data_IF_238391210071
#
_entry.id   IF_238391210071
#
_cell.length_a   1.000
_cell.length_b   1.000
_cell.length_c   1.000
_cell.angle_alpha   90.00
_cell.angle_beta   90.00
_cell.angle_gamma   90.00
#
_symmetry.space_group_name_H-M   'P 1'
#
loop_
_entity.id
_entity.type
_entity.pdbx_description
1 polymer ?
#
# COMPACT_ATOMS: atom_id res chain seq x y z
N UNK A 1 18.60 22.83 -8.91
CA UNK A 1 18.33 21.38 -8.60
C UNK A 1 18.05 20.75 -7.17
N UNK A 2 19.00 20.71 -6.11
CA UNK A 2 18.81 20.29 -5.11
C UNK A 2 17.60 20.99 -4.39
N UNK A 3 17.03 22.63 -4.24
CA UNK A 3 16.36 23.06 -3.77
C UNK A 3 14.80 22.29 -3.84
N UNK A 4 14.56 22.36 -5.21
CA UNK A 4 13.29 22.29 -5.76
C UNK A 4 13.19 20.32 -5.25
N UNK A 5 14.12 19.83 -5.06
CA UNK A 5 13.92 18.06 -4.39
C UNK A 5 13.80 18.55 -2.93
N UNK A 6 14.62 19.43 -1.91
CA UNK A 6 13.79 19.70 -0.60
C UNK A 6 12.50 19.76 -0.50
N UNK A 7 11.99 21.03 -1.53
CA UNK A 7 10.72 21.20 -1.26
C UNK A 7 9.66 20.25 -1.53
N UNK A 8 10.15 19.09 -2.62
CA UNK A 8 9.51 18.32 -2.87
C UNK A 8 9.53 17.05 -2.04
N UNK A 9 10.73 16.75 -1.35
CA UNK A 9 10.97 16.32 -0.35
C UNK A 9 9.89 16.18 0.72
N UNK A 10 9.93 17.80 1.46
CA UNK A 10 9.09 18.64 2.67
C UNK A 10 7.77 18.41 2.69
N UNK A 11 7.27 18.54 1.29
CA UNK A 11 5.53 18.11 0.73
C UNK A 11 5.18 16.64 0.67
N UNK A 12 6.50 16.11 0.13
CA UNK A 12 5.82 14.34 0.33
C UNK A 12 5.95 13.99 1.68
N UNK A 13 6.70 14.33 2.77
CA UNK A 13 6.54 13.97 3.52
C UNK A 13 5.67 14.57 4.83
N UNK A 14 5.21 15.97 4.61
CA UNK A 14 3.93 16.35 4.84
C UNK A 14 2.55 15.56 4.68
N UNK A 15 2.65 15.73 3.31
CA UNK A 15 1.41 14.62 2.66
C UNK A 15 1.80 13.28 3.63
N UNK A 16 2.55 12.09 3.26
CA UNK A 16 2.36 11.42 4.28
C UNK A 16 2.54 11.23 5.78
N UNK A 17 2.80 12.42 6.14
CA UNK A 17 2.89 12.91 8.27
C UNK A 17 1.31 13.03 8.15
N UNK A 18 0.69 14.06 7.79
CA UNK A 18 -0.73 13.86 7.81
C UNK A 18 -1.76 12.39 7.19
N UNK A 19 -1.69 11.60 6.76
CA UNK A 19 -1.87 10.42 6.57
C UNK A 19 -1.57 9.30 7.19
N UNK A 20 -0.37 9.77 8.32
CA UNK A 20 -0.26 8.81 9.06
C UNK A 20 -1.04 9.59 10.43
N UNK A 21 -0.70 10.55 10.86
CA UNK A 21 -1.44 11.54 11.41
C UNK A 21 -3.32 10.99 11.59
N UNK A 22 -3.63 11.53 10.62
CA UNK A 22 -5.18 11.09 10.16
C UNK A 22 -5.43 9.51 10.81
N UNK A 23 -5.31 8.63 10.09
CA UNK A 23 -5.14 7.23 10.47
C UNK A 23 -4.77 6.56 11.75
N UNK A 24 -3.92 7.20 12.63
CA UNK A 24 -3.80 7.02 13.82
C UNK A 24 -4.77 7.72 14.90
N UNK A 25 -5.00 8.52 14.60
CA UNK A 25 -6.20 9.63 15.12
C UNK A 25 -7.58 9.31 14.73
N UNK A 26 -7.99 8.89 13.69
CA UNK A 26 -9.29 7.80 13.44
C UNK A 26 -9.04 6.72 14.11
N UNK A 27 -8.21 5.97 14.31
CA UNK A 27 -8.11 4.49 15.15
C UNK A 27 -8.33 5.11 16.15
N UNK A 28 -7.48 6.11 17.19
CA UNK A 28 -8.06 6.76 18.41
C UNK A 28 -8.94 6.93 19.04
N UNK A 29 -9.85 7.79 17.93
CA UNK A 29 -10.98 8.28 18.21
C UNK A 29 -12.62 7.44 17.97
N UNK A 30 -12.35 6.52 16.54
CA UNK A 30 -13.26 5.17 16.48
C UNK A 30 -13.66 4.38 16.35
N UNK A 31 -11.78 3.46 17.31
CA UNK A 31 -11.66 2.50 17.98
C UNK A 31 -11.44 1.40 16.30
N UNK A 32 -11.61 0.09 16.16
CA UNK A 32 -11.26 -0.66 15.52
C UNK A 32 -12.33 -0.41 14.28
N UNK A 33 -11.99 -0.42 12.97
CA UNK A 33 -12.50 -0.24 11.66
C UNK A 33 -14.03 -0.97 11.85
N UNK A 34 -15.33 -1.12 11.28
CA UNK A 34 -16.21 -1.97 10.95
C UNK A 34 -15.94 -2.67 10.31
N UNK A 35 -16.43 -3.92 11.17
CA UNK A 35 -16.22 -5.29 10.06
C UNK A 35 -16.94 -5.92 8.90
N UNK A 36 -17.74 -4.76 8.52
CA UNK A 36 -18.37 -4.87 7.44
C UNK A 36 -18.87 -3.53 6.56
N UNK A 37 -17.47 -2.71 6.85
CA UNK A 37 -17.12 -1.43 5.66
C UNK A 37 -16.93 -2.09 4.42
N UNK A 38 -16.62 -3.12 3.70
CA UNK A 38 -16.62 -3.87 2.69
C UNK A 38 -17.72 -3.84 1.88
N UNK A 39 -19.20 -3.68 2.52
CA UNK A 39 -20.62 -3.81 2.06
C UNK A 39 -20.71 -2.94 1.68
N UNK A 40 -20.30 -1.69 2.08
CA UNK A 40 -21.07 -0.34 2.17
C UNK A 40 -20.23 -0.02 0.40
N UNK A 41 -21.48 1.04 -0.20
CA UNK A 41 -21.20 1.24 -1.69
C UNK A 41 -20.30 2.95 -0.89
N UNK A 42 -20.50 4.06 0.23
CA UNK A 42 -19.65 4.61 0.93
C UNK A 42 -17.99 4.33 0.79
N UNK A 43 -17.94 3.29 1.32
CA UNK A 43 -16.34 2.79 1.51
C UNK A 43 -15.51 3.00 -0.02
N UNK A 44 -16.26 2.54 -0.91
CA UNK A 44 -15.82 2.62 -2.44
C UNK A 44 -15.67 4.03 -2.86
N UNK A 45 -16.87 5.23 -2.59
CA UNK A 45 -16.72 6.40 -3.28
C UNK A 45 -15.98 7.12 -2.09
N UNK A 46 -15.79 7.09 -1.57
CA UNK A 46 -14.92 7.70 -0.38
C UNK A 46 -13.60 7.28 -0.40
N UNK A 47 -13.32 6.09 -0.64
CA UNK A 47 -11.82 5.56 -1.13
C UNK A 47 -11.07 6.26 -2.35
N UNK A 48 -12.27 6.06 -3.36
CA UNK A 48 -11.93 6.74 -4.99
C UNK A 48 -11.46 8.25 -4.37
N UNK A 49 -12.68 8.82 -3.86
CA UNK A 49 -12.10 10.12 -4.08
C UNK A 49 -11.29 10.94 -3.03
N UNK A 50 -10.92 10.30 -1.78
CA UNK A 50 -9.37 10.26 -1.12
C UNK A 50 -8.27 9.97 -2.20
N UNK A 51 -8.06 8.94 -2.36
CA UNK A 51 -6.82 8.19 -3.17
C UNK A 51 -7.14 9.17 -4.92
N UNK A 52 -8.07 9.83 -5.23
CA UNK A 52 -7.85 10.32 -6.13
C UNK A 52 -7.28 12.30 -5.60
N UNK A 53 -7.58 12.42 -4.39
CA UNK A 53 -6.75 13.53 -4.13
C UNK A 53 -5.33 13.94 -3.85
N UNK A 54 -5.15 12.76 -3.26
CA UNK A 54 -3.64 11.74 -2.94
C UNK A 54 -2.73 11.82 -4.18
N UNK A 55 -3.75 10.51 -5.38
CA UNK A 55 -2.49 11.27 -6.33
C UNK A 55 -2.74 12.10 -7.26
N UNK A 56 -3.31 13.00 -7.36
CA UNK A 56 -3.23 14.77 -7.65
C UNK A 56 -2.10 14.85 -7.36
N UNK A 57 -2.04 15.08 -6.11
CA UNK A 57 -1.14 16.00 -4.99
C UNK A 57 0.38 14.95 -5.08
N UNK A 58 0.27 13.75 -5.34
CA UNK A 58 1.73 13.21 -5.55
C UNK A 58 2.39 13.47 -7.32
N UNK A 59 1.01 13.58 -8.02
CA UNK A 59 1.60 13.94 -9.42
C UNK A 59 2.08 15.25 -9.44
N UNK A 60 1.26 16.43 -9.30
CA UNK A 60 1.81 17.87 -8.59
C UNK A 60 3.31 18.04 -8.00
N UNK A 61 3.33 17.19 -7.02
CA UNK A 61 4.62 17.38 -6.82
C UNK A 61 5.68 16.34 -7.25
N UNK A 62 5.67 15.40 -8.01
CA UNK A 62 6.30 14.97 -8.86
C UNK A 62 6.52 15.48 -10.27
N UNK A 63 5.90 16.91 -10.59
CA UNK A 63 6.13 17.67 -11.50
C UNK A 63 5.26 17.23 -12.47
N UNK A 64 4.55 16.39 -12.48
CA UNK A 64 3.82 15.06 -13.87
C UNK A 64 4.77 14.60 -14.50
N UNK A 65 5.94 13.94 -13.80
CA UNK A 65 7.11 13.03 -14.48
C UNK A 65 6.89 12.16 -14.16
N UNK A 66 6.84 11.27 -15.27
CA UNK A 66 6.77 9.84 -15.21
C UNK A 66 8.40 9.32 -15.11
N UNK A 67 8.96 10.33 -15.30
CA UNK A 67 10.33 9.36 -14.57
C UNK A 67 10.24 9.30 -13.32
N UNK A 68 10.05 10.29 -12.61
CA UNK A 68 9.83 10.70 -10.53
C UNK A 68 8.70 9.32 -10.30
N UNK A 69 7.87 9.46 -11.07
CA UNK A 69 6.67 8.24 -10.66
C UNK A 69 7.37 7.05 -10.86
N UNK A 70 8.38 6.74 -11.21
CA UNK A 70 8.97 5.27 -11.85
C UNK A 70 7.92 4.76 -12.95
N UNK A 71 7.08 5.17 -13.85
CA UNK A 71 6.26 4.76 -14.69
C UNK A 71 6.50 4.33 -16.01
N UNK A 72 7.98 3.10 -15.82
CA UNK A 72 7.75 2.83 -17.14
C UNK A 72 8.42 1.44 -16.58
N UNK A 73 8.50 0.72 -18.13
CA UNK A 73 8.69 -0.65 -17.97
C UNK A 73 9.88 -1.31 -17.58
N UNK A 74 9.94 -2.40 -16.64
CA UNK A 74 11.09 -3.44 -15.68
C UNK A 74 11.69 -3.17 -17.54
N UNK A 75 13.48 -3.43 -17.40
CA UNK A 75 14.24 -4.14 -18.38
C UNK A 75 13.95 -5.51 -18.67
N UNK A 76 13.60 -6.20 -17.97
CA UNK A 76 13.14 -7.67 -18.20
C UNK A 76 12.00 -7.76 -17.29
N UNK A 77 10.68 -8.02 -17.73
CA UNK A 77 9.24 -8.85 -17.36
C UNK A 77 9.78 -10.08 -16.87
N UNK A 78 10.84 -11.05 -17.30
CA UNK A 78 10.80 -12.57 -17.11
C UNK A 78 11.66 -12.43 -15.49
N UNK A 79 12.62 -11.44 -15.34
CA UNK A 79 13.48 -11.12 -14.37
C UNK A 79 12.32 -10.68 -12.76
N UNK A 80 11.61 -9.60 -13.43
CA UNK A 80 10.88 -8.83 -12.51
C UNK A 80 9.70 -10.08 -12.10
N UNK A 81 9.26 -10.80 -12.68
CA UNK A 81 8.36 -12.08 -12.43
C UNK A 81 8.69 -13.16 -11.48
N UNK A 82 10.39 -13.05 -11.63
CA UNK A 82 11.07 -13.84 -10.58
C UNK A 82 11.71 -13.50 -9.44
N UNK A 83 11.72 -11.90 -9.07
CA UNK A 83 12.12 -10.97 -8.04
C UNK A 83 10.64 -11.38 -7.69
N UNK A 84 9.49 -11.28 -8.14
CA UNK A 84 8.34 -10.81 -7.92
C UNK A 84 8.00 -12.17 -6.86
N UNK A 85 8.07 -13.60 -7.53
CA UNK A 85 7.80 -14.55 -7.04
C UNK A 85 8.54 -15.07 -6.04
N UNK A 86 9.89 -14.37 -5.65
CA UNK A 86 10.25 -14.33 -4.78
C UNK A 86 10.25 -14.04 -3.70
N UNK A 87 9.79 -12.27 -3.76
CA UNK A 87 9.31 -11.36 -2.81
C UNK A 87 7.94 -12.02 -2.01
N UNK A 88 7.08 -12.38 -2.94
CA UNK A 88 5.46 -13.19 -2.57
C UNK A 88 5.90 -14.16 -1.32
N UNK A 89 6.76 -15.25 -1.67
CA UNK A 89 6.91 -16.17 -1.20
C UNK A 89 8.19 -15.37 0.44
N UNK A 90 8.67 -14.82 0.20
CA UNK A 90 9.33 -14.18 1.26
C UNK A 90 7.97 -13.16 2.37
N UNK A 91 7.20 -12.45 1.59
CA UNK A 91 6.18 -12.08 2.23
C UNK A 91 4.91 -13.10 3.02
N UNK A 92 5.10 -13.75 2.31
CA UNK A 92 3.99 -15.23 3.09
C UNK A 92 4.37 -15.46 3.93
N UNK A 93 5.81 -16.30 3.91
CA UNK A 93 6.82 -16.80 4.80
C UNK A 93 6.65 -15.90 6.49
N UNK A 94 6.51 -14.41 6.54
CA UNK A 94 6.90 -13.81 7.60
C UNK A 94 5.93 -13.68 7.92
N UNK A 95 4.61 -13.47 6.93
CA UNK A 95 3.41 -13.35 7.61
C UNK A 95 2.84 -14.27 8.07
N UNK A 96 3.29 -16.01 7.89
CA UNK A 96 2.78 -16.96 8.74
C UNK A 96 3.54 -17.30 10.25
N UNK A 97 5.02 -16.51 9.61
CA UNK A 97 5.83 -16.62 11.57
C UNK A 97 4.75 -16.04 12.15
N UNK A 98 4.68 -14.61 11.69
CA UNK A 98 4.14 -13.41 12.77
C UNK A 98 2.93 -13.60 12.70
N UNK A 99 2.43 -14.26 12.25
CA UNK A 99 0.61 -14.53 12.56
C UNK A 99 0.69 -15.84 13.71
N UNK A 100 1.59 -16.57 13.76
CA UNK A 100 1.85 -17.48 14.37
C UNK A 100 2.06 -17.17 16.12
N UNK A 101 2.69 -16.07 16.08
CA UNK A 101 2.95 -15.26 17.66
C UNK A 101 2.25 -14.32 18.11
N UNK A 102 1.53 -13.77 17.34
CA UNK A 102 0.95 -12.05 17.56
C UNK A 102 -0.62 -11.77 17.14
N UNK A 103 -1.47 -13.16 15.86
CA UNK A 103 -2.76 -13.25 15.63
C UNK A 103 -3.03 -11.85 15.29
N UNK A 104 -2.09 -11.00 13.96
CA UNK A 104 -2.89 -9.64 13.36
C UNK A 104 -3.99 -9.64 12.94
N UNK A 105 -4.64 -10.54 12.45
CA UNK A 105 -5.63 -10.49 11.51
C UNK A 105 -6.99 -10.08 10.76
N UNK A 106 -7.44 -9.48 12.28
CA UNK A 106 -8.12 -9.00 12.56
C UNK A 106 -8.37 -7.00 12.57
N UNK A 107 -6.89 -6.77 12.47
CA UNK A 107 -7.02 -5.53 12.53
C UNK A 107 -7.20 -4.64 11.91
N UNK A 108 -6.76 -4.98 10.61
CA UNK A 108 -7.08 -4.44 9.10
C UNK A 108 -8.77 -3.79 8.54
N UNK A 109 -9.56 -4.77 8.90
CA UNK A 109 -11.07 -4.60 9.14
C UNK A 109 -11.27 -5.09 7.25
N UNK A 110 -10.14 -5.90 6.81
CA UNK A 110 -10.72 -6.84 5.69
C UNK A 110 -11.39 -8.05 5.65
N UNK A 111 -11.65 -8.16 7.08
CA UNK A 111 -12.22 -9.94 7.13
C UNK A 111 -13.95 -9.12 7.82
N UNK A 112 -14.85 -9.40 7.04
CA UNK A 112 -16.02 -9.78 7.40
C UNK A 112 -16.81 -10.42 8.59
N UNK A 113 -17.29 -9.88 9.55
CA UNK A 113 -17.73 -11.29 10.73
C UNK A 113 -18.62 -12.17 10.08
N UNK A 114 -19.24 -11.90 8.86
CA UNK A 114 -20.10 -12.54 8.49
C UNK A 114 -20.49 -12.41 6.82
N UNK A 115 -20.90 -13.31 6.37
CA UNK A 115 -20.98 -13.08 4.30
C UNK A 115 -22.50 -12.88 4.60
N UNK A 116 -22.60 -11.36 3.40
CA UNK A 116 -24.15 -10.52 3.45
C UNK A 116 -24.43 -10.85 1.69
N UNK A 117 -24.72 -11.54 1.01
CA UNK A 117 -25.12 -11.89 -0.37
C UNK A 117 -26.27 -11.03 -1.05
N UNK A 118 -27.14 -9.62 -0.10
CA UNK A 118 -27.31 -8.83 -0.43
C UNK A 118 -26.53 -7.61 -0.55
N UNK A 119 -25.20 -7.53 0.00
CA UNK A 119 -24.47 -6.54 -0.61
C UNK A 119 -23.33 -7.28 -0.80
N UNK A 120 -23.21 -8.03 -1.81
CA UNK A 120 -22.57 -8.61 -2.51
C UNK A 120 -21.93 -7.86 -4.00
N UNK A 121 -22.65 -7.37 -4.60
CA UNK A 121 -21.95 -5.99 -5.33
C UNK A 121 -21.62 -4.90 -4.54
N UNK A 122 -21.77 -4.69 -4.14
CA UNK A 122 -20.98 -3.65 -3.21
C UNK A 122 -19.66 -4.04 -2.63
N UNK A 123 -19.71 -5.52 -2.01
CA UNK A 123 -17.92 -6.02 -1.56
C UNK A 123 -17.33 -6.33 -3.01
N UNK A 124 -17.93 -6.60 -4.05
CA UNK A 124 -16.99 -7.16 -5.31
C UNK A 124 -16.46 -5.81 -5.96
N UNK A 125 -17.19 -4.47 -5.89
CA UNK A 125 -16.82 -3.12 -5.78
C UNK A 125 -15.45 -2.52 -5.52
N UNK A 126 -15.39 -2.94 -3.79
CA UNK A 126 -14.85 -2.16 -2.73
C UNK A 126 -13.44 -3.32 -3.28
N UNK A 127 -13.96 -4.74 -3.65
CA UNK A 127 -12.63 -5.56 -3.88
C UNK A 127 -12.29 -5.18 -5.32
N UNK A 128 -12.48 -4.58 -5.86
CA UNK A 128 -12.15 -4.24 -7.58
C UNK A 128 -11.26 -3.00 -6.96
N UNK A 129 -11.72 -1.85 -5.91
CA UNK A 129 -10.82 -0.67 -5.78
C UNK A 129 -9.71 -0.93 -4.99
N UNK A 130 -9.68 -2.23 -3.99
CA UNK A 130 -8.65 -2.73 -3.06
C UNK A 130 -7.84 -2.81 -3.66
N UNK A 131 -7.68 -4.17 -4.64
CA UNK A 131 -7.25 -4.19 -5.98
C UNK A 131 -6.15 -4.18 -7.04
N UNK A 132 -6.82 -2.46 -7.53
CA UNK A 132 -6.62 -2.30 -8.18
C UNK A 132 -6.33 -0.25 -7.81
N UNK A 133 -6.91 0.20 -7.80
CA UNK A 133 -6.77 1.63 -7.52
C UNK A 133 -6.12 2.33 -6.21
N UNK A 134 -6.70 1.37 -5.05
CA UNK A 134 -5.35 1.74 -4.04
C UNK A 134 -4.32 1.17 -4.01
N UNK A 135 -3.73 0.30 -4.77
CA UNK A 135 -2.46 -0.18 -5.09
C UNK A 135 -1.67 0.84 -6.06
N UNK A 136 -2.82 1.43 -7.00
CA UNK A 136 -2.27 2.18 -8.38
C UNK A 136 -1.29 3.66 -7.13
N UNK A 137 -2.94 3.99 -6.18
CA UNK A 137 -2.47 5.56 -5.62
C UNK A 137 -0.98 5.52 -4.54
N UNK A 138 -0.87 3.80 -4.04
CA UNK A 138 0.24 3.90 -2.57
C UNK A 138 1.97 3.92 -3.66
N UNK A 139 1.56 2.77 -4.34
CA UNK A 139 2.40 2.92 -5.37
C UNK A 139 3.43 3.50 -5.75
N UNK A 140 2.51 4.59 -6.71
CA UNK A 140 3.03 5.55 -6.97
C UNK A 140 3.42 6.42 -5.58
N UNK A 141 2.74 6.46 -4.88
CA UNK A 141 3.33 7.51 -3.45
C UNK A 141 4.44 7.55 -2.95
N UNK A 142 4.90 5.66 -2.74
CA UNK A 142 5.88 5.39 -2.03
C UNK A 142 7.12 4.71 -3.07
N UNK A 143 7.00 3.74 -3.85
CA UNK A 143 7.55 3.65 -4.70
C UNK A 143 7.84 4.26 -5.82
N UNK A 144 6.90 5.35 -6.48
CA UNK A 144 7.48 6.33 -7.58
C UNK A 144 8.31 7.30 -6.55
N UNK A 145 7.14 8.47 -6.35
CA UNK A 145 7.95 9.32 -5.53
C UNK A 145 8.40 9.39 -4.32
N UNK A 146 8.22 8.92 -3.14
CA UNK A 146 8.54 8.55 -2.00
C UNK A 146 10.23 8.18 -2.47
N UNK A 147 10.11 6.67 -2.66
CA UNK A 147 11.60 6.54 -2.89
C UNK A 147 12.43 6.87 -4.02
N UNK A 148 11.94 7.83 -5.01
CA UNK A 148 12.85 8.80 -5.76
C UNK A 148 13.49 9.72 -5.18
N UNK A 149 12.62 10.64 -4.30
CA UNK A 149 12.98 10.84 -3.21
C UNK A 149 14.23 10.51 -2.21
N UNK A 150 13.89 9.61 -1.64
CA UNK A 150 15.06 9.38 -0.84
C UNK A 150 15.86 8.66 -1.09
N UNK A 151 16.10 8.25 -2.04
CA UNK A 151 17.33 7.42 -3.22
C UNK A 151 18.21 8.36 -2.53
N UNK A 152 18.17 9.71 -2.63
CA UNK A 152 20.03 10.34 -3.03
C UNK A 152 20.66 9.93 -0.93
N UNK A 153 19.52 9.66 -0.13
CA UNK A 153 19.94 9.12 1.23
C UNK A 153 20.85 7.76 1.00
N UNK A 154 20.65 7.25 -0.41
CA UNK A 154 21.37 5.75 -0.49
C UNK A 154 19.61 4.89 -0.66
N UNK A 155 20.28 3.96 -1.45
CA UNK A 155 19.46 2.97 -1.43
C UNK A 155 18.36 2.21 -0.22
N UNK A 156 19.51 1.74 0.78
CA UNK A 156 18.60 0.98 1.58
C UNK A 156 17.94 2.27 2.97
N UNK A 157 18.42 3.19 3.01
CA UNK A 157 17.31 3.97 3.25
C UNK A 157 16.46 4.53 2.91
N UNK A 158 16.47 4.41 1.51
CA UNK A 158 14.94 4.69 0.87
C UNK A 158 14.26 3.77 1.08
N UNK A 159 14.38 2.26 0.97
CA UNK A 159 13.67 0.80 1.10
C UNK A 159 13.28 0.67 2.70
N UNK A 160 14.15 1.30 3.28
CA UNK A 160 13.78 1.27 5.01
C UNK A 160 12.74 2.18 5.22
N UNK A 161 12.50 3.69 4.76
CA UNK A 161 12.10 4.52 4.91
C UNK A 161 10.43 4.63 4.49
N UNK A 162 10.39 4.60 3.62
CA UNK A 162 9.20 3.94 2.21
C UNK A 162 8.41 3.20 2.97
N UNK A 163 9.09 1.86 3.23
CA UNK A 163 8.31 0.80 4.05
C UNK A 163 8.34 0.85 5.43
N UNK A 164 8.55 1.84 5.93
CA UNK A 164 8.05 2.11 7.38
C UNK A 164 7.06 3.63 7.07
N UNK A 165 7.08 4.23 6.65
CA UNK A 165 6.02 5.40 6.26
C UNK A 165 4.92 4.65 5.38
N UNK A 166 5.01 3.40 4.55
CA UNK A 166 4.03 2.83 4.40
C UNK A 166 3.07 2.15 5.51
N UNK A 167 3.80 1.53 6.10
CA UNK A 167 3.36 0.73 7.11
C UNK A 167 2.79 1.68 8.39
N UNK A 168 3.11 2.97 8.66
CA UNK A 168 2.62 3.58 9.94
C UNK A 168 1.32 4.70 9.37
N UNK A 169 1.26 5.01 7.77
CA UNK A 169 0.44 5.29 7.34
C UNK A 169 -1.21 4.40 7.01
N UNK A 170 -1.26 3.40 7.44
CA UNK A 170 -2.13 2.24 7.81
C UNK A 170 -3.05 2.46 9.15
N UNK A 171 -2.41 2.91 9.95
CA UNK A 171 -2.73 3.56 11.36
C UNK A 171 -2.97 2.02 12.41
N UNK A 172 -2.23 1.06 11.58
CA UNK A 172 -2.37 -0.31 12.44
C UNK A 172 -1.41 -0.67 13.41
N UNK A 173 -1.09 -1.12 14.71
CA UNK A 173 -0.35 -1.48 15.68
C UNK A 173 0.34 -2.93 15.59
N UNK A 174 -0.54 -3.47 15.43
CA UNK A 174 -0.27 -4.87 15.63
C UNK A 174 0.13 -5.77 14.34
N UNK A 175 -0.46 -5.12 13.53
CA UNK A 175 -0.07 -5.22 11.68
C UNK A 175 1.17 -4.82 11.08
N UNK A 176 1.42 -3.57 12.09
CA UNK A 176 2.54 -2.74 11.39
C UNK A 176 3.60 -3.14 10.84
N UNK A 177 4.29 -4.61 11.79
CA UNK A 177 5.30 -5.57 11.18
C UNK A 177 5.31 -5.99 9.79
N UNK A 178 4.33 -6.62 9.69
CA UNK A 178 3.77 -7.45 8.66
C UNK A 178 3.86 -6.19 7.02
N UNK A 179 2.83 -4.88 7.32
CA UNK A 179 2.47 -3.99 6.68
C UNK A 179 4.25 -3.39 5.98
N UNK A 180 4.68 -3.08 6.87
CA UNK A 180 5.96 -2.32 6.82
C UNK A 180 7.20 -3.15 5.88
N UNK A 181 7.16 -4.49 6.51
CA UNK A 181 8.33 -5.60 5.99
C UNK A 181 7.50 -5.72 4.65
N UNK A 182 6.13 -5.53 4.23
CA UNK A 182 5.67 -5.70 3.02
C UNK A 182 6.02 -4.70 2.49
N UNK A 183 6.05 -2.90 2.62
CA UNK A 183 6.36 -1.77 2.07
C UNK A 183 8.01 -2.07 1.66
N UNK A 184 8.68 -2.31 2.51
CA UNK A 184 10.03 -2.71 2.60
C UNK A 184 10.49 -3.93 0.80
N UNK A 185 9.50 -4.49 0.89
CA UNK A 185 9.84 -5.69 -0.11
C UNK A 185 9.27 -5.42 -1.16
N UNK A 186 8.18 -4.19 -1.36
CA UNK A 186 7.94 -4.01 -2.60
C UNK A 186 9.06 -2.71 -3.15
N UNK A 187 9.59 -1.91 -1.87
CA UNK A 187 10.66 -0.53 -2.50
C UNK A 187 11.61 -1.69 -2.94
N UNK A 188 12.09 -2.75 -2.29
CA UNK A 188 12.99 -3.44 -3.24
C UNK A 188 12.83 -3.70 -4.43
N UNK A 189 12.27 -4.60 -4.80
CA UNK A 189 11.53 -4.59 -5.69
C UNK A 189 11.60 -3.71 -7.07
N UNK A 190 11.23 -2.42 -6.70
CA UNK A 190 11.34 -0.96 -7.05
C UNK A 190 12.27 -0.37 -7.51
N UNK A 191 13.82 -0.94 -6.17
CA UNK A 191 15.05 -0.92 -6.30
C UNK A 191 15.56 -1.38 -7.38
N UNK A 192 15.29 -2.76 -7.82
CA UNK A 192 15.77 -3.72 -8.67
C UNK A 192 15.45 -3.44 -10.17
N UNK A 193 14.18 -3.38 -10.40
CA UNK A 193 13.35 -3.28 -11.54
C UNK A 193 13.38 -1.93 -12.25
N UNK A 194 13.41 -0.84 -11.30
CA UNK A 194 13.53 0.54 -11.70
C UNK A 194 12.22 0.90 -11.80
N UNK A 195 11.31 0.16 -12.07
CA UNK A 195 9.92 0.15 -12.37
C UNK A 195 8.45 0.30 -10.91
N UNK A 196 7.46 0.58 -10.96
CA UNK A 196 6.35 0.83 -9.87
C UNK A 196 5.51 -0.33 -10.03
N UNK A 197 5.60 -1.07 -11.70
CA UNK A 197 4.98 -1.71 -12.07
C UNK A 197 4.71 -3.52 -11.44
N UNK A 198 6.18 -4.01 -11.40
CA UNK A 198 6.23 -5.00 -10.72
C UNK A 198 5.22 -4.94 -9.00
N UNK A 199 5.84 -4.14 -8.10
CA UNK A 199 5.19 -4.16 -7.14
C UNK A 199 3.60 -3.40 -6.66
N UNK A 200 3.45 -2.92 -8.06
CA UNK A 200 1.70 -2.86 -7.85
C UNK A 200 1.31 -4.25 -8.36
N UNK A 201 1.80 -4.66 -9.16
CA UNK A 201 0.81 -6.30 -9.50
C UNK A 201 1.41 -6.98 -8.27
N UNK A 202 2.32 -7.01 -7.67
CA UNK A 202 2.34 -7.84 -6.10
C UNK A 202 1.52 -7.43 -5.48
N UNK A 203 0.97 -6.12 -5.01
CA UNK A 203 -0.15 -5.32 -4.56
C UNK A 203 -1.17 -5.51 -4.36
N UNK A 204 -1.58 -5.38 -5.62
CA UNK A 204 -2.97 -5.76 -6.25
C UNK A 204 -3.18 -7.70 -5.75
N UNK A 205 -1.98 -8.32 -6.35
CA UNK A 205 -2.53 -9.95 -5.63
C UNK A 205 -2.37 -10.34 -4.03
N UNK A 206 -1.53 -9.38 -3.59
CA UNK A 206 -1.37 -9.37 -2.05
C UNK A 206 -3.32 -9.21 -1.55
N UNK A 207 -3.77 -8.32 -2.00
CA UNK A 207 -4.74 -7.54 -1.83
C UNK A 207 -5.72 -8.60 -1.84
N UNK A 208 -5.94 -8.91 -3.56
CA UNK A 208 -6.73 -9.98 -4.25
C UNK A 208 -6.75 -11.33 -2.87
N UNK A 209 -5.85 -12.04 -2.58
CA UNK A 209 -5.45 -13.21 -2.01
C UNK A 209 -5.89 -12.86 -0.76
N UNK A 210 -5.77 -11.73 -0.02
CA UNK A 210 -6.81 -11.27 1.21
C UNK A 210 -8.00 -11.63 1.54
N UNK A 211 -8.76 -10.99 0.18
CA UNK A 211 -10.13 -10.44 0.05
C UNK A 211 -10.45 -11.78 -0.14
N UNK A 212 -10.15 -12.72 -0.41
CA UNK A 212 -10.83 -13.99 -1.23
C UNK A 212 -10.66 -14.58 0.09
N UNK A 213 -9.86 -14.82 0.69
CA UNK A 213 -9.45 -15.84 2.22
C UNK A 213 -10.50 -15.35 3.41
N UNK A 214 -10.37 -13.95 2.88
CA UNK A 214 -11.74 -13.04 4.09
C UNK A 214 -12.84 -13.58 4.12
N UNK A 215 -13.32 -14.32 3.33
CA UNK A 215 -14.93 -14.57 2.66
C UNK A 215 -14.67 -16.13 2.50
N UNK A 216 -13.57 -16.55 2.22
CA UNK A 216 -13.43 -18.14 2.61
C UNK A 216 -13.02 -18.84 3.20
N UNK A 217 -12.98 -18.09 4.33
CA UNK A 217 -11.91 -18.78 5.56
C UNK A 217 -12.23 -18.17 7.01
N UNK A 218 -12.74 -16.92 6.35
CA UNK A 218 -13.73 -15.81 7.54
C UNK A 218 -14.87 -15.97 7.92
N UNK A 219 -15.67 -16.86 7.67
CA UNK A 219 -16.95 -17.28 7.26
C UNK A 219 -17.12 -18.53 8.02
#
# INVERSE_FOLDING_TARGET
MAEHDNGRLAGWLLLVGLMIAIAYLSRASAGKPDPQTLYRWSTAVGGIVQDGVIVVLVAALAGFSRGRLGLRSPRSWRQAAKLTGIAVVAIYAFEVLYSGLTHPGNEQGLTPSHWEPAHAAAYVVNGIVICTWIPFVEELTYRGLGFTLLERFGRWPAIIGVGLLFGLAHGLILSLPVIATFGCVLAWIRAQTRSVFPGMLVHATFNAIALVAAVTIGS
#
